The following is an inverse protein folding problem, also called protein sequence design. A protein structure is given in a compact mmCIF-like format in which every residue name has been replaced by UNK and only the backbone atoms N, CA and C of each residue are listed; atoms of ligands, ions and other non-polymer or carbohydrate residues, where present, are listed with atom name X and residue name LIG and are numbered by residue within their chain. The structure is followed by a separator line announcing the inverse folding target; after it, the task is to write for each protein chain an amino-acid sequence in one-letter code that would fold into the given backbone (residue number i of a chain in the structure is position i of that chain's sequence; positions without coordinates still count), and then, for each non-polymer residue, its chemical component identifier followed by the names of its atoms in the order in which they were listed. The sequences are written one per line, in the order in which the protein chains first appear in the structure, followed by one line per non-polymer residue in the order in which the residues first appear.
data_IF_953933238676
#
_entry.id   IF_953933238676
#
_cell.length_a   1.000
_cell.length_b   1.000
_cell.length_c   1.000
_cell.angle_alpha   90.00
_cell.angle_beta   90.00
_cell.angle_gamma   90.00
#
_symmetry.space_group_name_H-M   'P 1'
#
loop_
_entity.id
_entity.type
_entity.pdbx_description
1 polymer ?
#
# COMPACT_ATOMS: atom_id res chain seq x y z
N UNK A 1 33.38 56.58 -56.45
CA UNK A 1 33.34 58.42 -56.50
C UNK A 1 32.42 59.08 -55.83
N UNK A 2 32.69 59.34 -54.70
CA UNK A 2 31.85 60.34 -54.02
C UNK A 2 30.51 60.44 -53.61
N UNK A 3 29.98 60.48 -52.57
CA UNK A 3 29.07 60.52 -52.06
C UNK A 3 28.34 61.59 -51.82
N UNK A 4 26.86 61.78 -51.89
CA UNK A 4 26.36 62.58 -51.24
C UNK A 4 25.41 62.35 -50.30
N UNK A 5 25.04 63.02 -49.32
CA UNK A 5 23.80 63.19 -47.93
C UNK A 5 23.04 64.30 -48.58
N UNK A 6 21.70 64.56 -48.26
CA UNK A 6 21.37 65.22 -47.17
C UNK A 6 20.17 64.53 -46.47
N UNK A 7 19.90 64.33 -45.17
CA UNK A 7 19.32 65.49 -44.32
C UNK A 7 18.27 65.43 -44.30
N UNK A 8 16.93 64.63 -43.44
CA UNK A 8 16.49 65.85 -42.79
C UNK A 8 14.91 65.13 -42.08
N UNK A 9 14.64 64.69 -41.33
CA UNK A 9 13.46 65.02 -40.24
C UNK A 9 11.96 63.93 -40.20
N UNK A 10 11.99 63.56 -39.49
CA UNK A 10 10.54 63.05 -39.07
C UNK A 10 10.54 61.40 -38.78
N UNK A 11 9.55 61.06 -38.17
CA UNK A 11 8.91 60.86 -36.74
C UNK A 11 8.75 60.03 -35.80
N UNK A 12 8.38 60.20 -34.27
CA UNK A 12 8.38 58.99 -33.38
C UNK A 12 7.71 57.45 -34.13
N UNK A 13 8.60 56.47 -33.55
CA UNK A 13 8.33 55.03 -33.83
C UNK A 13 8.92 54.61 -32.55
N UNK A 14 7.77 54.22 -31.81
CA UNK A 14 7.66 53.09 -30.74
C UNK A 14 8.59 52.28 -30.80
N UNK A 15 8.93 52.68 -28.72
CA UNK A 15 9.71 51.47 -28.24
C UNK A 15 9.69 49.69 -28.50
N UNK A 16 10.70 49.15 -28.58
CA UNK A 16 10.82 47.59 -28.75
C UNK A 16 10.13 47.44 -27.57
N UNK A 17 8.99 46.78 -27.71
CA UNK A 17 8.60 45.64 -26.86
C UNK A 17 9.52 44.83 -27.20
N UNK A 18 10.21 44.39 -26.21
CA UNK A 18 11.33 42.71 -26.41
C UNK A 18 9.78 42.13 -25.40
N UNK A 19 9.73 41.20 -26.75
CA UNK A 19 8.53 40.48 -26.80
C UNK A 19 9.00 38.91 -25.96
N UNK A 20 9.62 39.12 -24.67
CA UNK A 20 9.40 38.07 -23.36
C UNK A 20 7.89 37.05 -23.84
N UNK A 21 8.65 36.49 -24.54
CA UNK A 21 7.49 34.96 -24.68
C UNK A 21 8.15 34.06 -23.23
N UNK A 22 7.36 34.60 -22.25
CA UNK A 22 7.33 34.12 -21.07
C UNK A 22 6.70 32.15 -21.39
N UNK A 23 7.41 31.52 -21.59
CA UNK A 23 6.98 30.25 -21.58
C UNK A 23 6.63 29.99 -20.07
N UNK A 24 4.89 29.68 -20.63
CA UNK A 24 4.23 29.52 -18.67
C UNK A 24 4.65 27.97 -19.07
N UNK A 25 5.70 27.13 -18.32
CA UNK A 25 5.73 25.82 -17.74
C UNK A 25 4.68 25.35 -16.87
N UNK A 26 3.56 25.14 -17.24
CA UNK A 26 2.85 24.44 -16.47
C UNK A 26 2.78 23.45 -15.74
N UNK A 27 3.88 22.93 -14.72
CA UNK A 27 4.31 21.79 -14.07
C UNK A 27 3.16 21.09 -13.06
N UNK A 28 2.27 20.12 -14.00
CA UNK A 28 1.39 19.51 -13.36
C UNK A 28 2.16 18.67 -11.82
N UNK A 29 1.66 19.54 -10.51
CA UNK A 29 2.24 18.97 -9.47
C UNK A 29 1.66 18.38 -8.65
N UNK A 30 0.44 17.47 -9.33
CA UNK A 30 -0.65 17.01 -8.56
C UNK A 30 -0.03 15.40 -8.16
N UNK A 31 0.02 14.37 -7.23
CA UNK A 31 0.30 13.59 -6.70
C UNK A 31 -0.08 12.22 -7.67
N UNK A 32 0.07 11.06 -8.14
CA UNK A 32 -0.20 10.04 -8.57
C UNK A 32 -1.19 9.03 -7.59
N UNK A 33 -2.01 8.77 -7.48
CA UNK A 33 -2.94 7.50 -6.82
C UNK A 33 -1.98 6.75 -6.08
N UNK A 34 -0.90 6.21 -6.77
CA UNK A 34 0.33 5.34 -6.26
C UNK A 34 1.10 5.67 -5.19
N UNK A 35 1.48 6.99 -5.50
CA UNK A 35 2.42 7.94 -4.53
C UNK A 35 1.12 8.43 -3.32
N UNK A 36 -0.17 8.69 -3.16
CA UNK A 36 -0.88 8.89 -2.51
C UNK A 36 -1.11 7.37 -1.68
N UNK A 37 -1.59 6.10 -2.13
CA UNK A 37 -1.88 5.02 -1.41
C UNK A 37 -0.25 4.30 -0.82
N UNK A 38 0.86 5.01 -1.35
CA UNK A 38 2.36 4.34 -0.54
C UNK A 38 1.98 4.98 0.77
N UNK A 39 1.35 6.21 1.28
CA UNK A 39 1.47 6.63 2.14
C UNK A 39 0.26 6.10 3.16
N UNK A 40 -0.22 5.90 2.80
CA UNK A 40 -1.59 5.20 3.43
C UNK A 40 -1.50 4.16 4.25
N UNK A 41 -1.81 4.09 5.36
CA UNK A 41 -1.91 3.40 6.82
C UNK A 41 -2.22 1.60 6.19
N UNK A 42 -3.07 1.31 5.77
CA UNK A 42 -3.97 -0.06 6.18
C UNK A 42 -3.83 -0.81 4.93
N UNK A 43 -3.84 -0.16 3.82
CA UNK A 43 -4.13 -0.92 2.80
C UNK A 43 -2.86 -0.70 1.13
N UNK A 44 -2.53 -1.61 0.14
CA UNK A 44 -1.64 -1.28 -0.98
C UNK A 44 -2.22 -1.86 -1.87
N UNK A 45 -1.44 -1.17 -2.63
CA UNK A 45 -2.13 -1.36 -4.32
C UNK A 45 -1.83 -3.18 -4.16
N UNK A 46 -2.74 -3.97 -5.45
CA UNK A 46 -2.74 -5.25 -5.66
C UNK A 46 -2.09 -4.77 -6.71
N UNK A 47 -1.05 -6.33 -6.95
CA UNK A 47 0.01 -6.33 -7.84
C UNK A 47 -0.34 -7.94 -8.74
N UNK A 48 0.23 -8.05 -9.41
CA UNK A 48 0.98 -9.68 -9.78
C UNK A 48 0.98 -10.42 -9.53
N UNK A 49 1.78 -10.13 -8.01
CA UNK A 49 2.24 -10.83 -7.21
C UNK A 49 1.44 -11.53 -6.05
N UNK A 50 0.00 -10.75 -6.03
CA UNK A 50 -0.62 -11.52 -5.17
C UNK A 50 -1.70 -12.07 -5.69
N UNK A 51 -2.10 -13.35 -5.33
CA UNK A 51 -2.58 -14.47 -5.34
C UNK A 51 -4.48 -14.10 -5.52
N UNK A 52 -4.73 -14.90 -6.89
CA UNK A 52 -6.08 -14.83 -7.19
C UNK A 52 -7.39 -14.52 -6.19
N UNK A 53 -7.25 -15.26 -4.58
CA UNK A 53 -8.15 -15.07 -4.00
C UNK A 53 -8.35 -13.34 -3.30
N UNK A 54 -7.36 -12.84 -3.59
CA UNK A 54 -7.13 -11.25 -2.99
C UNK A 54 -7.98 -10.48 -4.68
N UNK A 55 -7.37 -10.80 -6.15
CA UNK A 55 -7.78 -9.89 -6.56
C UNK A 55 -9.41 -10.64 -7.04
N UNK A 56 -10.13 -11.41 -6.41
CA UNK A 56 -11.61 -12.02 -6.74
C UNK A 56 -12.25 -11.05 -5.59
N UNK A 57 -11.50 -11.10 -4.29
CA UNK A 57 -11.88 -10.14 -3.12
C UNK A 57 -12.46 -8.64 -4.00
N UNK A 58 -11.48 -8.08 -4.22
CA UNK A 58 -12.01 -6.55 -5.35
C UNK A 58 -12.71 -6.69 -5.95
N UNK A 59 -12.55 -7.44 -6.86
CA UNK A 59 -13.30 -7.66 -7.66
C UNK A 59 -14.79 -7.83 -7.43
N UNK A 60 -15.15 -8.87 -6.61
CA UNK A 60 -16.73 -8.43 -5.62
C UNK A 60 -16.74 -7.06 -5.37
N UNK A 61 -15.72 -6.26 -4.83
CA UNK A 61 -16.38 -5.08 -4.34
C UNK A 61 -16.41 -4.22 -5.33
N UNK A 62 -15.87 -4.38 -6.42
CA UNK A 62 -16.06 -3.65 -7.50
C UNK A 62 -17.17 -3.80 -8.44
N UNK A 63 -17.78 -5.37 -8.58
CA UNK A 63 -19.13 -5.85 -9.06
C UNK A 63 -20.53 -5.21 -8.63
N UNK A 64 -20.40 -5.29 -7.30
CA UNK A 64 -21.40 -4.96 -5.85
C UNK A 64 -21.40 -3.29 -6.31
N UNK A 65 -20.72 -2.59 -6.14
CA UNK A 65 -20.68 -1.27 -6.23
C UNK A 65 -21.15 -0.58 -7.88
N UNK A 66 -21.47 -1.65 -9.09
CA UNK A 66 -21.84 -1.46 -10.03
C UNK A 66 -22.78 -2.47 -10.66
N UNK A 67 -23.36 -3.30 -9.87
CA UNK A 67 -24.59 -4.20 -10.36
C UNK A 67 -25.58 -3.71 -10.60
N UNK A 68 -26.23 -2.49 -9.96
CA UNK A 68 -27.28 -1.35 -10.55
C UNK A 68 -27.20 -0.49 -11.55
N UNK A 69 -26.15 -0.58 -12.05
CA UNK A 69 -25.78 0.36 -13.69
C UNK A 69 -26.13 0.04 -14.39
N UNK A 70 -26.46 0.69 -15.50
CA UNK A 70 -26.20 0.02 -16.80
C UNK A 70 -25.11 -0.04 -17.35
N UNK A 71 -24.10 0.56 -17.17
CA UNK A 71 -22.57 0.83 -17.67
C UNK A 71 -22.23 0.78 -15.88
N UNK A 72 -21.00 -0.25 -15.89
CA UNK A 72 -19.95 -0.24 -15.36
C UNK A 72 -19.35 1.00 -15.22
N UNK A 73 -18.78 2.01 -13.98
CA UNK A 73 -18.24 3.05 -13.72
C UNK A 73 -16.93 3.36 -14.76
N UNK A 74 -16.25 2.19 -14.78
CA UNK A 74 -14.76 1.99 -15.77
C UNK A 74 -15.04 1.68 -17.14
N UNK A 75 -16.01 1.45 -17.48
CA UNK A 75 -16.26 0.37 -18.97
C UNK A 75 -15.56 -0.45 -19.03
N UNK A 76 -15.63 -1.67 -18.16
CA UNK A 76 -14.36 -2.49 -18.30
C UNK A 76 -15.46 -3.41 -19.60
N UNK A 77 -14.11 -3.64 -20.42
CA UNK A 77 -14.47 -5.14 -21.52
C UNK A 77 -15.05 -6.26 -21.13
N UNK A 78 -16.03 -6.59 -21.14
CA UNK A 78 -16.96 -7.59 -21.18
C UNK A 78 -17.27 -7.75 -19.62
N UNK A 79 -17.78 -6.16 -18.99
CA UNK A 79 -18.07 -6.35 -17.71
C UNK A 79 -19.77 -7.35 -17.94
N UNK A 80 -20.38 -6.69 -18.69
CA UNK A 80 -22.02 -7.14 -18.84
C UNK A 80 -21.42 -8.67 -18.62
N UNK A 81 -21.10 -9.79 -19.30
CA UNK A 81 -21.02 -11.21 -19.31
C UNK A 81 -20.10 -11.76 -18.21
N UNK A 82 -19.68 -10.89 -17.51
CA UNK A 82 -18.87 -11.48 -16.11
C UNK A 82 -19.36 -10.80 -14.69
N UNK A 83 -20.46 -10.19 -14.84
CA UNK A 83 -20.77 -9.26 -13.54
C UNK A 83 -21.36 -10.59 -12.49
N UNK A 84 -21.53 -11.46 -12.65
CA UNK A 84 -21.85 -12.53 -12.15
C UNK A 84 -20.28 -13.53 -11.55
N UNK A 85 -19.53 -13.53 -12.27
CA UNK A 85 -18.37 -14.09 -11.99
C UNK A 85 -17.72 -14.18 -11.11
N UNK A 86 -17.11 -14.88 -9.95
CA UNK A 86 -16.50 -14.83 -8.65
C UNK A 86 -15.29 -14.33 -9.07
N UNK A 87 -14.42 -14.68 -10.38
CA UNK A 87 -12.73 -14.74 -10.41
C UNK A 87 -13.24 -13.34 -11.11
N UNK A 88 -12.08 -12.80 -10.89
CA UNK A 88 -11.43 -11.42 -11.44
C UNK A 88 -11.02 -11.36 -12.65
N UNK A 89 -11.42 -11.04 -13.44
CA UNK A 89 -11.45 -10.71 -15.44
C UNK A 89 -10.26 -9.77 -15.49
N UNK A 90 -9.56 -10.28 -15.98
CA UNK A 90 -8.31 -9.38 -16.76
C UNK A 90 -8.34 -7.78 -17.29
N UNK A 91 -10.00 -7.58 -18.01
CA UNK A 91 -9.93 -6.04 -18.09
C UNK A 91 -10.11 -5.42 -16.67
N UNK A 92 -10.18 -6.27 -15.64
CA UNK A 92 -10.46 -5.94 -14.13
C UNK A 92 -9.48 -5.36 -13.75
N UNK A 93 -8.36 -6.15 -13.36
CA UNK A 93 -7.01 -6.31 -13.54
C UNK A 93 -5.99 -4.85 -13.81
N UNK A 94 -5.87 -5.02 -15.16
CA UNK A 94 -5.47 -4.07 -16.04
C UNK A 94 -6.45 -2.74 -15.70
N UNK A 95 -7.59 -2.43 -15.47
CA UNK A 95 -8.19 -1.42 -15.14
C UNK A 95 -7.81 -0.81 -13.65
N UNK A 96 -7.35 -1.58 -12.65
CA UNK A 96 -6.81 -1.45 -11.64
C UNK A 96 -5.49 -0.79 -11.78
N UNK A 97 -4.24 -1.40 -12.46
CA UNK A 97 -3.03 -1.09 -12.96
C UNK A 97 -3.08 0.07 -13.73
N UNK A 98 -3.78 0.49 -14.72
CA UNK A 98 -3.75 1.79 -15.21
C UNK A 98 -3.99 2.98 -14.99
N UNK A 99 -5.27 3.06 -13.64
CA UNK A 99 -5.56 3.79 -12.65
C UNK A 99 -4.50 4.56 -11.71
N UNK A 100 -3.40 3.78 -11.11
CA UNK A 100 -2.28 3.96 -10.65
C UNK A 100 -1.44 5.11 -10.64
N UNK A 101 -1.10 5.13 -12.13
CA UNK A 101 -0.58 6.42 -12.58
C UNK A 101 -1.44 7.67 -12.36
N UNK A 102 -3.09 7.95 -12.18
CA UNK A 102 -4.15 8.75 -12.26
C UNK A 102 -3.59 10.12 -11.47
N UNK A 103 -3.28 10.97 -11.81
CA UNK A 103 -3.08 12.36 -11.19
C UNK A 103 -4.60 12.77 -10.44
N UNK A 104 -3.95 12.76 -9.40
CA UNK A 104 -5.58 13.55 -8.41
C UNK A 104 -5.15 14.74 -7.35
N UNK A 105 -6.09 15.04 -7.11
CA UNK A 105 -6.27 16.49 -6.42
C UNK A 105 -6.27 15.83 -4.62
N UNK A 106 -5.96 14.53 -4.48
CA UNK A 106 -5.64 14.45 -3.11
C UNK A 106 -6.46 13.05 -3.02
N UNK A 107 -6.11 12.87 -1.27
CA UNK A 107 -7.16 11.70 -0.93
C UNK A 107 -8.78 11.48 -0.99
N UNK A 108 -9.61 12.88 -1.35
CA UNK A 108 -10.94 12.99 -1.63
C UNK A 108 -11.15 13.06 -3.52
N UNK A 109 -10.43 13.05 -4.15
CA UNK A 109 -10.66 12.44 -5.53
C UNK A 109 -11.40 11.23 -5.60
N UNK A 110 -12.51 11.02 -6.54
CA UNK A 110 -13.09 9.67 -6.66
C UNK A 110 -12.42 8.89 -7.07
N UNK A 111 -11.48 9.27 -7.70
CA UNK A 111 -10.17 8.40 -8.66
C UNK A 111 -9.70 7.79 -7.72
N UNK A 112 -8.90 8.64 -6.62
CA UNK A 112 -8.27 7.80 -5.67
C UNK A 112 -9.20 7.00 -4.93
N UNK A 113 -10.25 7.51 -4.58
CA UNK A 113 -11.15 6.82 -3.54
C UNK A 113 -11.71 5.15 -3.86
N UNK A 114 -12.12 5.71 -5.59
CA UNK A 114 -12.27 4.18 -6.34
C UNK A 114 -11.41 2.57 -6.69
N UNK A 115 -10.16 3.94 -6.66
CA UNK A 115 -8.67 2.74 -6.66
C UNK A 115 -8.64 2.40 -5.19
N UNK A 116 -8.37 2.90 -4.32
CA UNK A 116 -8.19 2.88 -2.79
C UNK A 116 -9.39 1.42 -2.49
N UNK A 117 -10.68 1.61 -3.14
CA UNK A 117 -12.04 0.62 -2.66
C UNK A 117 -11.72 -0.43 -3.40
N UNK A 118 -10.98 -0.60 -4.81
CA UNK A 118 -11.64 -1.56 -5.55
C UNK A 118 -10.24 -2.03 -5.78
N UNK A 119 -8.86 -1.69 -5.60
CA UNK A 119 -7.81 -2.14 -6.46
C UNK A 119 -6.93 -2.33 -4.93
N UNK A 120 -6.94 -2.43 -4.00
CA UNK A 120 -6.02 -2.37 -3.04
C UNK A 120 -6.57 -3.70 -2.03
N UNK A 121 -5.95 -4.11 -1.64
CA UNK A 121 -5.93 -5.42 -0.46
C UNK A 121 -5.55 -4.68 1.02
N UNK A 122 -6.11 -5.40 2.39
CA UNK A 122 -5.06 -4.80 3.34
C UNK A 122 -3.54 -5.06 3.54
N UNK A 123 -2.87 -4.29 4.08
CA UNK A 123 -2.07 -4.75 4.59
C UNK A 123 -1.52 -6.03 5.67
N UNK A 124 -0.12 -6.64 4.67
CA UNK A 124 0.18 -8.01 6.27
C UNK A 124 0.87 -7.22 7.15
N UNK A 125 0.55 -8.28 8.21
CA UNK A 125 1.52 -7.77 9.31
C UNK A 125 2.71 -7.46 9.14
N UNK A 126 3.46 -7.69 8.84
CA UNK A 126 5.29 -7.91 8.47
C UNK A 126 5.24 -6.40 7.73
N UNK A 127 4.04 -6.07 7.00
CA UNK A 127 4.13 -4.71 6.03
C UNK A 127 4.25 -3.23 6.88
N UNK A 128 2.84 -3.16 7.91
CA UNK A 128 2.84 -2.88 8.95
C UNK A 128 4.08 -2.62 9.81
N UNK A 129 4.81 -3.43 9.71
CA UNK A 129 6.13 -3.66 11.10
C UNK A 129 6.91 -2.76 10.66
N UNK A 130 7.47 -3.01 8.92
CA UNK A 130 8.62 -3.03 8.54
C UNK A 130 8.17 -1.30 8.50
N UNK A 131 6.77 -0.46 8.39
CA UNK A 131 6.73 1.03 7.79
C UNK A 131 7.09 1.63 9.74
N UNK A 132 7.86 0.75 10.68
CA UNK A 132 7.69 1.24 12.31
C UNK A 132 8.85 1.31 11.99
N UNK A 133 9.21 2.44 12.97
CA UNK A 133 10.77 2.87 13.27
C UNK A 133 11.11 2.35 14.32
N UNK A 134 12.71 1.44 14.65
CA UNK A 134 12.82 0.62 15.68
C UNK A 134 12.21 -0.50 16.44
N UNK A 135 11.08 -0.93 15.52
CA UNK A 135 10.93 -2.66 15.47
C UNK A 135 11.70 -3.26 13.91
N UNK A 136 11.76 -4.15 14.54
CA UNK A 136 12.58 -6.10 13.75
C UNK A 136 11.59 -6.83 13.94
N UNK A 137 10.77 -6.78 13.17
CA UNK A 137 10.41 -8.49 13.40
C UNK A 137 11.58 -9.62 13.54
N UNK A 138 11.68 -10.50 14.04
CA UNK A 138 11.91 -12.12 13.83
C UNK A 138 11.76 -12.77 12.73
N UNK A 139 13.25 -12.81 12.57
CA UNK A 139 13.18 -13.76 11.02
C UNK A 139 13.19 -15.25 12.12
N UNK A 140 12.21 -16.53 11.53
CA UNK A 140 12.47 -17.36 11.86
C UNK A 140 13.93 -18.36 11.83
N UNK A 141 14.62 -18.01 10.78
CA UNK A 141 16.36 -18.16 10.13
C UNK A 141 17.13 -17.56 10.88
N UNK A 142 16.76 -16.40 11.57
CA UNK A 142 17.69 -15.82 12.06
C UNK A 142 18.26 -16.75 13.65
N UNK A 143 19.57 -16.97 13.95
CA UNK A 143 20.62 -17.43 14.83
C UNK A 143 20.10 -17.11 16.31
N UNK A 144 19.72 -16.05 16.01
CA UNK A 144 19.21 -14.94 17.87
C UNK A 144 18.13 -15.74 18.49
N UNK A 145 18.68 -16.75 19.14
CA UNK A 145 17.88 -17.35 20.08
C UNK A 145 17.85 -16.66 21.19
N UNK A 146 18.42 -15.80 21.24
CA UNK A 146 18.26 -14.88 22.70
C UNK A 146 17.07 -14.02 22.87
N UNK A 147 17.05 -13.27 21.34
CA UNK A 147 15.74 -12.95 21.19
C UNK A 147 14.09 -13.56 21.14
N UNK A 148 14.44 -14.46 20.71
CA UNK A 148 13.62 -15.82 20.60
C UNK A 148 12.91 -15.91 21.98
N UNK A 149 13.69 -16.42 22.44
CA UNK A 149 13.61 -16.78 23.81
C UNK A 149 13.02 -15.77 24.81
N UNK A 150 13.09 -14.54 24.68
CA UNK A 150 13.21 -13.45 25.50
C UNK A 150 11.61 -13.36 25.03
N UNK A 151 10.75 -13.49 23.93
CA UNK A 151 9.65 -13.17 22.78
C UNK A 151 9.09 -14.31 23.47
N UNK A 152 9.81 -15.56 23.47
CA UNK A 152 8.76 -16.45 24.43
C UNK A 152 8.27 -17.01 25.38
N UNK A 153 9.39 -16.19 26.09
CA UNK A 153 8.94 -15.96 27.83
C UNK A 153 7.39 -14.79 28.14
N UNK A 154 7.83 -13.32 27.11
CA UNK A 154 6.56 -12.74 27.06
C UNK A 154 5.22 -13.58 26.39
N UNK A 155 5.40 -14.51 25.74
CA UNK A 155 3.89 -15.41 25.00
C UNK A 155 3.91 -15.70 26.38
N UNK A 156 4.55 -16.45 26.98
CA UNK A 156 3.90 -17.28 28.08
C UNK A 156 3.32 -16.44 29.31
N UNK A 157 3.80 -15.31 29.90
CA UNK A 157 3.34 -14.80 30.83
C UNK A 157 2.14 -14.46 30.13
N UNK A 158 1.54 -14.22 29.32
CA UNK A 158 0.30 -13.56 29.02
C UNK A 158 -0.70 -14.51 28.68
N UNK A 159 -0.12 -15.65 28.91
CA UNK A 159 -1.32 -17.18 28.50
C UNK A 159 -1.95 -17.50 30.32
N UNK A 160 -3.29 -17.13 30.31
CA UNK A 160 -4.06 -17.64 31.36
C UNK A 160 -4.66 -18.79 31.69
N UNK A 161 -3.60 -19.50 31.24
CA UNK A 161 -4.25 -21.14 31.60
C UNK A 161 -4.10 -21.23 29.95
N UNK A 162 -5.11 -20.70 29.15
CA UNK A 162 -5.02 -21.01 27.76
C UNK A 162 -3.94 -20.75 27.26
N UNK A 163 -3.92 -21.26 25.78
CA UNK A 163 -2.88 -21.11 24.69
C UNK A 163 -3.47 -20.24 23.72
N UNK A 164 -3.25 -18.92 23.65
CA UNK A 164 -3.58 -17.62 22.58
C UNK A 164 -3.71 -18.63 20.73
N UNK A 165 -2.17 -18.66 20.45
CA UNK A 165 -2.36 -19.10 19.41
C UNK A 165 -2.78 -20.49 19.24
N UNK A 166 -2.82 -21.24 20.05
CA UNK A 166 -3.03 -22.97 19.80
C UNK A 166 -1.88 -23.55 19.43
N UNK A 167 -0.62 -23.77 19.95
CA UNK A 167 0.27 -24.26 19.58
C UNK A 167 -0.02 -26.14 19.77
N UNK A 168 0.52 -26.68 19.05
CA UNK A 168 0.13 -27.84 18.83
C UNK A 168 0.69 -28.40 19.85
N UNK A 169 2.12 -28.05 20.42
CA UNK A 169 2.82 -28.53 21.19
C UNK A 169 2.73 -27.60 22.52
N UNK A 170 2.04 -27.10 22.89
CA UNK A 170 1.87 -25.99 23.93
C UNK A 170 2.32 -26.80 25.27
N UNK A 171 1.77 -28.09 25.62
CA UNK A 171 1.73 -28.84 27.06
C UNK A 171 3.16 -28.93 27.12
N UNK A 172 3.69 -29.36 25.92
CA UNK A 172 5.20 -29.56 26.70
C UNK A 172 6.19 -29.03 26.42
N UNK A 173 5.77 -27.32 25.72
CA UNK A 173 6.65 -26.93 25.52
C UNK A 173 6.80 -25.46 26.30
N UNK A 174 5.71 -25.25 26.95
CA UNK A 174 5.18 -24.12 27.73
C UNK A 174 6.44 -23.65 29.16
N UNK A 175 6.91 -25.05 29.63
CA UNK A 175 7.46 -25.00 30.72
C UNK A 175 9.33 -25.02 30.64
N UNK A 176 9.65 -24.69 29.05
CA UNK A 176 11.12 -24.75 28.80
C UNK A 176 11.36 -23.16 28.62
N UNK A 177 12.87 -22.69 28.52
CA UNK A 177 13.30 -21.57 28.30
C UNK A 177 13.01 -21.31 27.04
N UNK A 178 13.52 -22.18 26.26
CA UNK A 178 13.80 -22.10 24.36
C UNK A 178 12.18 -21.83 24.17
N UNK A 179 12.35 -20.95 22.93
CA UNK A 179 11.73 -20.97 22.29
C UNK A 179 11.54 -22.33 20.99
N UNK A 180 10.04 -22.90 21.18
CA UNK A 180 9.95 -23.91 20.00
C UNK A 180 9.34 -23.18 18.77
N UNK A 181 9.70 -24.32 17.96
CA UNK A 181 9.58 -23.69 16.35
C UNK A 181 8.33 -23.79 16.20
N UNK A 182 7.50 -24.51 16.38
CA UNK A 182 5.75 -23.76 16.26
C UNK A 182 6.09 -22.54 17.05
N UNK A 183 6.46 -21.79 17.79
CA UNK A 183 6.23 -20.79 18.01
C UNK A 183 6.33 -19.73 16.79
N UNK A 184 7.86 -20.06 16.50
CA UNK A 184 8.39 -19.30 15.76
C UNK A 184 7.95 -19.00 14.20
N UNK A 185 6.95 -20.41 14.24
CA UNK A 185 6.33 -20.59 12.66
C UNK A 185 5.09 -19.83 13.13
N UNK A 186 4.50 -19.71 13.80
CA UNK A 186 3.35 -18.92 14.29
C UNK A 186 3.65 -17.89 14.33
N UNK A 187 4.41 -16.92 14.33
CA UNK A 187 5.03 -15.61 14.16
C UNK A 187 5.40 -15.39 13.09
N UNK A 188 6.12 -15.93 11.91
CA UNK A 188 5.94 -16.24 10.59
C UNK A 188 4.42 -16.17 10.14
N UNK A 189 3.68 -16.99 9.95
CA UNK A 189 2.64 -17.31 9.80
C UNK A 189 1.64 -16.07 9.57
N UNK A 190 1.79 -15.77 10.80
CA UNK A 190 0.63 -14.50 11.32
C UNK A 190 0.91 -13.41 10.54
N UNK A 191 2.75 -13.02 10.75
CA UNK A 191 3.21 -11.90 10.21
C UNK A 191 2.87 -11.81 8.81
N UNK A 192 2.37 -12.73 7.79
CA UNK A 192 2.15 -12.57 6.33
C UNK A 192 0.32 -12.81 6.46
N UNK A 193 -0.31 -12.48 7.35
CA UNK A 193 -1.83 -12.23 7.50
C UNK A 193 -2.05 -10.98 6.90
N UNK A 194 -3.14 -10.89 6.21
CA UNK A 194 -4.01 -9.32 6.08
C UNK A 194 -4.84 -8.97 7.40
N UNK A 195 -4.44 -7.62 7.39
CA UNK A 195 -4.94 -7.29 8.72
C UNK A 195 -6.15 -6.12 8.08
N UNK A 196 -7.40 -5.85 8.90
CA UNK A 196 -8.54 -5.13 8.14
C UNK A 196 -8.40 -3.83 8.70
N UNK A 197 -7.68 -4.00 10.20
CA UNK A 197 -8.08 -2.67 11.01
C UNK A 197 -6.63 -2.18 11.21
N UNK A 198 -5.61 -2.40 10.72
CA UNK A 198 -4.21 -2.06 10.24
C UNK A 198 -3.45 -2.11 11.52
N UNK A 199 -2.93 -1.05 12.33
CA UNK A 199 -2.22 -1.56 13.58
C UNK A 199 -3.27 -1.51 15.05
N UNK A 200 -4.34 -1.75 14.28
CA UNK A 200 -5.64 -1.64 15.81
C UNK A 200 -6.00 -2.90 15.80
N UNK A 201 -5.53 -3.91 14.72
CA UNK A 201 -5.90 -4.96 14.66
C UNK A 201 -5.42 -6.06 15.79
N UNK A 202 -6.14 -6.90 16.38
CA UNK A 202 -5.57 -7.70 17.76
C UNK A 202 -4.16 -8.59 17.53
N UNK A 203 -4.44 -9.12 16.38
CA UNK A 203 -3.56 -9.95 15.19
C UNK A 203 -2.20 -9.41 15.03
N UNK A 204 -2.53 -7.81 14.67
CA UNK A 204 -1.06 -7.09 14.50
C UNK A 204 -0.39 -7.06 16.23
N UNK A 205 -1.54 -6.57 17.13
CA UNK A 205 -0.95 -6.36 18.52
C UNK A 205 -0.01 -7.47 18.64
N UNK A 206 -0.79 -8.40 18.83
CA UNK A 206 -0.05 -9.97 19.66
C UNK A 206 0.99 -10.46 18.27
N UNK A 207 1.32 -10.37 17.59
CA UNK A 207 2.52 -10.00 16.83
C UNK A 207 3.91 -9.26 16.77
N UNK A 208 3.34 -7.90 17.11
CA UNK A 208 4.41 -6.82 17.44
C UNK A 208 4.92 -7.09 18.38
N UNK A 209 3.98 -7.70 19.70
CA UNK A 209 4.51 -8.38 21.05
C UNK A 209 5.28 -9.26 20.93
N UNK A 210 5.37 -10.31 20.45
CA UNK A 210 5.50 -11.50 20.76
C UNK A 210 6.40 -12.00 19.80
N UNK A 211 6.44 -11.31 18.18
CA UNK A 211 7.73 -11.62 17.33
C UNK A 211 8.78 -10.38 17.04
N UNK A 212 8.40 -10.02 17.79
CA UNK A 212 9.21 -8.28 17.00
C UNK A 212 11.03 -8.11 18.31
N UNK A 213 11.90 -7.30 18.05
CA UNK A 213 12.38 -6.48 18.72
C UNK A 213 12.55 -5.28 18.80
N UNK A 214 12.76 -4.50 19.88
CA UNK A 214 12.80 -3.37 19.65
C UNK A 214 14.55 -2.97 19.63
N UNK A 215 15.11 -1.74 18.92
CA UNK A 215 16.35 -1.42 18.11
C UNK A 215 16.31 -0.09 18.91
N UNK A 216 17.59 -1.11 20.11
CA UNK A 216 17.92 -0.04 21.72
C UNK A 216 19.35 1.05 20.21
N UNK A 217 18.52 2.10 20.72
CA UNK A 217 19.53 3.36 20.34
C UNK A 217 20.80 3.40 21.29
N UNK A 218 21.87 2.66 20.71
CA UNK A 218 23.13 2.46 21.57
C UNK A 218 23.41 4.23 21.34
#
# INVERSE_FOLDING_TARGET
MSAKLPMMAGVAGLSSCAAGLGIYLNSDNRDTVSSLLEKEPAHVLLSSEDGDSLWNEAWKKYRDANKDKELDSWKIKNFSANSKSETAIEGFKEACTSRYEDKVDGVKDFRYVNVKSWCTRPKKIFELLAAEKGIILLSKEASNSKAWNDSWADYKKEQNGTDTWKLSNWSSEKGKSEAPDSFKEKCKTQSEMNVNKGKEDELYVQVKRWCTILIKKT
#
